data_IF_323017008708
#
_entry.id   IF_323017008708
#
_cell.length_a   1.000
_cell.length_b   1.000
_cell.length_c   1.000
_cell.angle_alpha   90.00
_cell.angle_beta   90.00
_cell.angle_gamma   90.00
#
_symmetry.space_group_name_H-M   'P 1'
#
loop_
_entity.id
_entity.type
_entity.pdbx_description
1 polymer ?
#
# COMPACT_ATOMS: atom_id res chain seq x y z
N UNK A 1 0.48 -0.11 9.51
CA UNK A 1 0.94 -1.69 9.11
C UNK A 1 0.41 -2.66 8.18
N UNK A 2 0.95 -2.88 7.04
CA UNK A 2 0.61 -3.62 5.62
C UNK A 2 -0.01 -5.06 5.59
N UNK A 3 -0.03 -5.46 7.20
CA UNK A 3 -1.14 -6.44 7.16
C UNK A 3 -1.25 -7.99 6.26
N UNK A 4 0.28 -8.30 5.87
CA UNK A 4 0.73 -9.38 5.19
C UNK A 4 0.52 -10.86 5.36
N UNK A 5 0.04 -10.60 6.49
CA UNK A 5 0.47 -12.39 6.92
C UNK A 5 -1.48 -12.92 6.60
N UNK A 6 -1.42 -12.82 5.10
CA UNK A 6 -2.51 -13.21 4.26
C UNK A 6 -2.19 -13.92 2.95
N UNK A 7 -3.05 -14.22 2.27
CA UNK A 7 -2.49 -15.18 0.73
C UNK A 7 -3.46 -14.06 -0.45
N UNK A 8 -2.34 -13.01 -0.36
CA UNK A 8 -3.03 -11.94 -0.75
C UNK A 8 -1.66 -11.75 -2.66
N UNK A 9 -0.50 -12.52 -2.46
CA UNK A 9 0.60 -12.90 -3.07
C UNK A 9 -0.05 -12.83 -4.91
N UNK A 10 -0.63 -14.11 -5.24
CA UNK A 10 -1.30 -14.28 -6.25
C UNK A 10 -1.38 -13.46 -7.29
N UNK A 11 -2.04 -11.82 -7.03
CA UNK A 11 -2.45 -11.38 -7.91
C UNK A 11 -0.96 -10.55 -8.52
N UNK A 12 -0.35 -10.08 -7.18
CA UNK A 12 0.75 -9.86 -7.54
C UNK A 12 1.74 -10.17 -8.65
N UNK A 13 1.57 -11.50 -8.99
CA UNK A 13 2.54 -12.12 -9.93
C UNK A 13 2.26 -11.95 -11.25
N UNK A 14 1.64 -10.97 -11.87
CA UNK A 14 1.30 -10.89 -13.32
C UNK A 14 1.39 -9.62 -13.29
N UNK A 15 1.16 -8.78 -14.04
CA UNK A 15 0.83 -7.25 -14.96
C UNK A 15 1.48 -6.19 -13.21
N UNK A 16 2.94 -6.70 -12.58
CA UNK A 16 3.62 -5.89 -11.97
C UNK A 16 2.87 -5.61 -10.45
N UNK A 17 3.80 -5.37 -9.33
CA UNK A 17 3.35 -5.72 -8.37
C UNK A 17 2.79 -4.02 -7.61
N UNK A 18 2.99 -2.78 -8.97
CA UNK A 18 2.57 -1.25 -8.06
C UNK A 18 1.95 -0.93 -8.74
N UNK A 19 1.48 0.09 -8.24
CA UNK A 19 0.27 0.99 -9.41
C UNK A 19 -1.16 0.74 -9.58
N UNK A 20 -1.21 -0.53 -8.98
CA UNK A 20 -2.97 -1.16 -9.10
C UNK A 20 -3.48 -0.30 -8.06
N UNK A 21 -4.65 -0.48 -7.81
CA UNK A 21 -5.71 0.22 -7.12
C UNK A 21 -6.63 -1.37 -6.85
N UNK A 22 -6.08 -2.54 -5.99
CA UNK A 22 -6.56 -3.40 -5.29
C UNK A 22 -6.40 -3.34 -3.34
N UNK A 23 -7.82 -3.77 -3.03
CA UNK A 23 -8.38 -3.26 -1.71
C UNK A 23 -6.65 -4.29 -1.10
N UNK A 24 -6.56 -5.18 -1.79
CA UNK A 24 -5.37 -6.26 -0.80
C UNK A 24 -4.02 -5.62 -0.86
N UNK A 25 -3.56 -5.02 -1.68
CA UNK A 25 -2.04 -4.28 -2.19
C UNK A 25 -2.19 -3.16 -0.97
N UNK A 26 -2.49 -3.28 0.05
CA UNK A 26 -2.57 -2.23 0.87
C UNK A 26 -0.65 -1.19 1.29
N UNK A 27 0.27 -1.74 0.43
CA UNK A 27 1.51 -0.95 0.07
C UNK A 27 1.21 0.35 -0.49
N UNK A 28 0.09 0.02 -1.50
CA UNK A 28 -0.46 0.89 -2.51
C UNK A 28 -1.28 2.51 -1.66
N UNK A 29 -1.64 2.06 -0.24
CA UNK A 29 -2.21 3.38 0.37
C UNK A 29 -1.19 4.44 1.02
N UNK A 30 -2.05 5.31 0.76
CA UNK A 30 -0.82 6.79 1.05
C UNK A 30 -1.54 7.30 1.95
N UNK A 31 -2.19 5.97 3.35
CA UNK A 31 -3.09 6.46 4.25
C UNK A 31 -2.08 7.47 5.50
N UNK A 32 -0.75 7.62 5.24
CA UNK A 32 0.37 7.96 6.05
C UNK A 32 0.64 9.59 5.42
N UNK A 33 0.80 9.91 4.40
CA UNK A 33 0.54 11.22 3.52
C UNK A 33 0.35 12.43 4.41
N UNK A 34 -0.80 12.30 4.82
CA UNK A 34 -1.45 13.90 5.89
C UNK A 34 0.04 13.85 7.20
N UNK A 35 0.05 12.83 8.09
CA UNK A 35 0.73 12.54 8.86
C UNK A 35 2.05 13.01 8.45
N UNK A 36 2.82 12.26 7.33
CA UNK A 36 4.27 12.30 7.34
C UNK A 36 4.09 14.19 6.65
N UNK A 37 3.17 15.18 5.84
CA UNK A 37 2.65 16.01 5.60
C UNK A 37 3.12 17.10 7.05
N UNK A 38 2.20 17.06 8.37
CA UNK A 38 2.24 17.61 9.13
C UNK A 38 3.62 17.18 10.49
N UNK A 39 4.33 16.31 9.92
CA UNK A 39 5.41 16.37 10.97
C UNK A 39 6.66 16.36 10.25
N UNK A 40 6.52 17.31 8.86
CA UNK A 40 7.25 17.53 8.39
C UNK A 40 7.38 19.10 8.65
N UNK A 41 5.59 20.10 9.57
CA UNK A 41 6.00 21.18 9.29
C UNK A 41 4.75 22.26 8.33
N UNK A 42 4.42 21.38 7.47
CA UNK A 42 3.37 21.97 6.65
C UNK A 42 2.45 21.82 7.20
#
# INVERSE_FOLDING_TARGET
>A
SLKLRRPIFRKAAAYGHFGREDPDFTWERTDKAELLKQDAGF
#
